data_IF_121043799187
#
_entry.id   IF_121043799187
#
_cell.length_a   1.000
_cell.length_b   1.000
_cell.length_c   1.000
_cell.angle_alpha   90.00
_cell.angle_beta   90.00
_cell.angle_gamma   90.00
#
_symmetry.space_group_name_H-M   'P 1'
#
loop_
_entity.id
_entity.type
_entity.pdbx_description
1 polymer ?
#
# COMPACT_ATOMS: atom_id res chain seq x y z
N UNK A 1 7.20 7.33 -23.07
CA UNK A 1 7.77 7.68 -21.88
C UNK A 1 6.56 6.54 -20.79
N UNK A 2 6.76 5.46 -20.77
CA UNK A 2 6.59 4.71 -19.96
C UNK A 2 7.17 4.92 -18.33
N UNK A 3 6.67 5.81 -17.18
CA UNK A 3 7.35 6.69 -16.82
C UNK A 3 6.47 5.45 -15.33
N UNK A 4 6.29 6.32 -14.08
CA UNK A 4 5.74 6.16 -12.53
C UNK A 4 4.06 5.96 -13.00
N UNK A 5 3.65 6.06 -14.14
CA UNK A 5 2.15 6.16 -14.64
C UNK A 5 2.15 4.61 -14.82
N UNK A 6 3.00 3.71 -14.91
CA UNK A 6 2.79 2.42 -14.90
C UNK A 6 2.05 1.41 -13.96
N UNK A 7 2.78 1.97 -12.69
CA UNK A 7 2.69 1.56 -11.37
C UNK A 7 1.78 2.33 -10.94
N UNK A 8 0.86 1.00 -10.51
CA UNK A 8 -0.76 2.07 -9.74
C UNK A 8 -0.68 2.44 -8.62
N UNK A 9 -1.00 3.54 -8.00
CA UNK A 9 -1.04 3.80 -6.91
C UNK A 9 -1.51 3.22 -5.85
N UNK A 10 -2.65 2.14 -5.79
CA UNK A 10 -3.23 1.47 -4.60
C UNK A 10 -3.09 0.12 -6.03
N UNK A 11 -3.17 -1.13 -5.01
CA UNK A 11 -3.50 -2.37 -5.26
C UNK A 11 -3.80 -3.06 -4.33
N UNK A 12 -4.86 -3.10 -4.01
CA UNK A 12 -5.68 -4.41 -2.83
C UNK A 12 -6.64 -4.78 -2.75
N UNK A 13 -6.71 -6.13 -1.91
CA UNK A 13 -7.79 -6.79 -2.37
C UNK A 13 -9.12 -6.22 -1.91
N UNK A 14 -10.42 -6.07 -2.68
CA UNK A 14 -11.99 -5.57 -2.23
C UNK A 14 -12.24 -6.05 -0.72
N UNK A 15 -11.64 -7.26 0.01
CA UNK A 15 -12.53 -7.26 0.94
C UNK A 15 -11.61 -7.93 2.22
N UNK A 16 -12.26 -7.94 3.34
CA UNK A 16 -11.19 -8.76 4.41
C UNK A 16 -10.50 -8.02 5.25
N UNK A 17 -9.54 -8.54 5.79
CA UNK A 17 -8.80 -7.55 6.95
C UNK A 17 -7.45 -8.55 6.42
N UNK A 18 -6.30 -7.76 5.97
CA UNK A 18 -5.39 -7.92 5.53
C UNK A 18 -3.83 -7.08 5.61
N UNK A 19 -2.58 -7.31 5.10
CA UNK A 19 -1.72 -6.71 5.74
C UNK A 19 -1.26 -5.61 4.56
N UNK A 20 -0.95 -4.55 5.11
CA UNK A 20 -0.35 -3.16 3.62
C UNK A 20 0.93 -2.95 4.25
N UNK A 21 1.53 -2.88 2.98
CA UNK A 21 2.85 -1.74 2.83
C UNK A 21 2.85 -1.22 2.65
N UNK A 22 3.27 0.44 2.55
CA UNK A 22 3.54 1.89 2.06
C UNK A 22 4.86 1.91 1.55
N UNK A 23 4.79 1.68 0.37
CA UNK A 23 6.03 1.40 -0.87
C UNK A 23 6.43 2.68 -1.70
N UNK A 24 7.87 3.19 -1.21
CA UNK A 24 8.57 4.12 -2.17
C UNK A 24 8.58 3.70 -3.41
N UNK A 25 8.52 3.52 -4.53
CA UNK A 25 8.85 3.18 -5.78
C UNK A 25 10.11 4.64 -6.07
N UNK A 26 10.85 4.59 -6.64
CA UNK A 26 12.23 5.53 -6.95
C UNK A 26 12.33 4.72 -8.74
N UNK A 27 11.95 5.76 -9.68
CA UNK A 27 12.62 5.72 -10.84
C UNK A 27 14.19 5.84 -11.22
N UNK A 28 14.22 4.90 -11.34
CA UNK A 28 16.18 4.90 -11.95
C UNK A 28 16.75 5.70 -13.00
N UNK A 29 15.99 6.51 -13.76
CA UNK A 29 16.17 7.25 -14.89
C UNK A 29 15.89 8.43 -14.87
N UNK A 30 14.45 8.70 -14.20
CA UNK A 30 14.19 10.00 -13.71
C UNK A 30 14.50 10.91 -12.62
N UNK A 31 14.88 9.63 -11.79
CA UNK A 31 14.85 10.07 -10.15
C UNK A 31 13.33 10.65 -9.44
N UNK A 32 12.48 10.36 -10.53
CA UNK A 32 10.81 10.93 -9.87
C UNK A 32 11.07 9.67 -8.91
N UNK A 33 10.13 9.95 -7.69
CA UNK A 33 9.68 9.28 -6.68
C UNK A 33 7.99 9.18 -6.67
N UNK A 34 7.58 8.04 -6.24
CA UNK A 34 6.07 7.36 -5.45
C UNK A 34 5.36 7.24 -4.59
N UNK A 35 4.57 7.24 -4.24
CA UNK A 35 4.08 6.25 -2.63
C UNK A 35 3.36 5.78 -3.16
N UNK A 36 3.27 3.88 -3.29
CA UNK A 36 2.28 3.34 -3.60
C UNK A 36 2.00 2.30 -2.56
N UNK A 37 0.75 1.79 -2.43
CA UNK A 37 -0.24 1.33 -1.27
C UNK A 37 -0.14 -0.69 -1.73
N UNK A 38 0.17 -1.40 -1.13
CA UNK A 38 0.15 -2.48 -1.45
C UNK A 38 -0.47 -3.35 -0.44
N UNK A 39 -1.43 -4.42 -0.68
CA UNK A 39 -2.21 -4.84 0.51
C UNK A 39 -2.58 -6.56 0.08
N UNK A 40 -2.39 -7.67 0.06
CA UNK A 40 -3.23 -8.52 -0.37
C UNK A 40 -3.62 -9.73 0.87
N UNK A 41 -4.62 -10.36 0.56
CA UNK A 41 -5.03 -11.29 1.53
C UNK A 41 -4.29 -12.54 1.39
N UNK A 42 -3.49 -12.98 0.60
CA UNK A 42 -3.11 -13.94 0.07
C UNK A 42 -1.67 -14.12 1.18
N UNK A 43 -1.05 -12.76 1.19
CA UNK A 43 -0.09 -12.53 1.78
C UNK A 43 0.05 -12.80 3.76
N UNK A 44 0.51 -13.60 3.65
CA UNK A 44 0.70 -13.93 5.21
C UNK A 44 1.53 -13.10 6.17
N UNK A 45 2.62 -12.63 5.41
CA UNK A 45 3.80 -11.27 5.55
C UNK A 45 3.32 -9.94 4.72
N UNK A 46 3.88 -9.14 5.49
CA UNK A 46 4.06 -7.83 4.92
C UNK A 46 5.63 -8.10 3.64
N UNK A 47 6.92 -8.64 4.17
CA UNK A 47 7.85 -9.32 3.07
C UNK A 47 7.48 -9.89 1.99
N UNK A 48 6.29 -10.76 1.94
CA UNK A 48 5.74 -11.29 0.72
C UNK A 48 4.81 -10.29 -0.04
N UNK A 49 4.49 -9.33 0.54
CA UNK A 49 3.72 -8.31 -0.15
C UNK A 49 4.98 -7.34 -0.94
N UNK A 50 5.58 -6.97 -0.24
CA UNK A 50 7.11 -6.30 -0.59
C UNK A 50 7.70 -7.16 -2.52
N UNK A 51 7.96 -8.63 -1.83
CA UNK A 51 8.79 -9.62 -2.83
C UNK A 51 7.92 -9.51 -4.24
N UNK A 52 6.49 -9.41 -4.29
CA UNK A 52 5.07 -9.63 -4.70
C UNK A 52 5.38 -8.35 -5.51
N UNK A 53 5.89 -7.72 -5.00
CA UNK A 53 5.52 -5.88 -6.03
C UNK A 53 6.37 -6.11 -6.40
N UNK A 54 7.91 -6.19 -6.05
CA UNK A 54 8.78 -6.30 -6.79
C UNK A 54 9.12 -7.27 -7.87
N UNK A 55 8.40 -8.44 -8.07
CA UNK A 55 8.13 -9.23 -8.98
C UNK A 55 7.18 -8.52 -10.31
N UNK A 56 6.14 -7.74 -9.65
CA UNK A 56 5.37 -7.41 -10.92
C UNK A 56 5.82 -6.17 -11.29
N UNK A 57 6.95 -5.24 -10.57
CA UNK A 57 7.50 -3.97 -11.07
C UNK A 57 8.61 -4.11 -11.79
N UNK A 58 8.89 -3.70 -13.05
CA UNK A 58 9.93 -3.61 -13.47
C UNK A 58 11.28 -3.53 -13.13
N UNK A 59 12.54 -3.66 -13.10
CA UNK A 59 13.62 -3.60 -12.56
C UNK A 59 14.44 -1.94 -12.74
N UNK A 60 13.90 -1.20 -13.48
CA UNK A 60 13.96 0.21 -13.90
C UNK A 60 13.49 0.69 -12.73
N UNK A 61 12.95 0.82 -11.76
CA UNK A 61 12.47 1.02 -10.70
C UNK A 61 13.11 0.22 -8.78
N UNK A 62 12.92 1.28 -8.20
CA UNK A 62 13.52 1.14 -6.88
C UNK A 62 12.28 0.86 -6.10
N UNK A 63 12.08 -0.05 -5.08
CA UNK A 63 10.81 -0.13 -4.25
C UNK A 63 11.37 0.05 -2.76
N UNK A 64 11.43 0.80 -1.72
CA UNK A 64 11.76 0.86 -0.49
C UNK A 64 10.57 0.58 0.30
N UNK A 65 9.98 -0.03 0.62
CA UNK A 65 8.90 -0.69 2.23
C UNK A 65 9.59 0.75 3.54
N UNK A 66 8.11 1.49 3.24
CA UNK A 66 8.52 2.45 4.45
C UNK A 66 7.95 2.30 5.73
N UNK A 67 7.44 1.38 5.90
CA UNK A 67 6.19 0.71 6.79
C UNK A 67 5.36 -0.13 6.25
N UNK A 68 4.47 -0.50 7.46
CA UNK A 68 2.98 -1.10 7.11
C UNK A 68 2.37 -1.12 7.98
N UNK A 69 1.24 -2.25 8.02
CA UNK A 69 0.21 -2.25 8.97
C UNK A 69 -0.62 -3.24 8.53
N UNK A 70 -2.24 -3.16 8.58
CA UNK A 70 -3.54 -4.27 7.98
C UNK A 70 -4.49 -2.81 7.91
N UNK A 71 -4.75 -3.56 6.59
CA UNK A 71 -6.34 -2.38 6.19
C UNK A 71 -7.53 -3.59 6.21
N UNK A 72 -8.64 -3.08 6.66
CA UNK A 72 -9.67 -3.46 6.67
C UNK A 72 -11.08 -3.01 5.75
N UNK A 73 -10.75 -4.07 4.64
CA UNK A 73 -11.85 -3.21 3.62
C UNK A 73 -12.96 -4.09 3.63
N UNK A 74 -14.22 -3.45 3.40
CA UNK A 74 -15.19 -3.82 3.52
C UNK A 74 -15.92 -2.68 1.96
N UNK A 75 -16.14 -3.53 1.20
CA UNK A 75 -16.52 -3.01 -0.25
C UNK A 75 -18.20 -2.67 -0.09
N UNK A 76 -18.83 -3.73 0.64
CA UNK A 76 -20.20 -3.66 0.70
C UNK A 76 -20.62 -2.46 1.42
N UNK A 77 -20.03 -2.22 2.34
CA UNK A 77 -20.51 -0.98 3.39
C UNK A 77 -19.66 0.37 2.79
N UNK A 78 -18.32 0.40 1.84
CA UNK A 78 -17.40 1.08 1.04
C UNK A 78 -17.15 1.91 2.35
N UNK A 79 -16.10 0.65 3.05
CA UNK A 79 -15.22 1.29 4.48
C UNK A 79 -14.34 0.47 4.59
N UNK A 80 -13.12 0.99 4.28
CA UNK A 80 -11.88 1.13 4.74
C UNK A 80 -11.04 1.68 5.85
N UNK A 81 -10.60 1.09 6.79
CA UNK A 81 -10.27 1.32 8.18
C UNK A 81 -8.26 0.88 7.89
N UNK A 82 -7.15 1.85 8.16
CA UNK A 82 -6.11 1.54 8.09
C UNK A 82 -5.19 1.38 9.03
N UNK A 83 -4.95 0.41 9.85
CA UNK A 83 -4.13 0.30 11.07
C UNK A 83 -2.82 -0.41 11.47
N UNK A 84 -2.69 -0.27 12.94
CA UNK A 84 -1.68 -1.35 13.09
C UNK A 84 -0.16 -1.11 12.62
N UNK A 85 0.65 -1.99 12.56
CA UNK A 85 1.86 -1.90 12.26
C UNK A 85 2.56 -2.92 11.47
N UNK A 86 3.59 -2.93 10.72
CA UNK A 86 4.48 -4.41 9.93
C UNK A 86 5.61 -4.09 11.62
N UNK A 87 5.81 -5.50 11.57
CA UNK A 87 6.66 -6.26 13.02
C UNK A 87 8.06 -5.95 11.78
N UNK A 88 8.15 -6.27 10.54
CA UNK A 88 9.62 -6.11 10.10
C UNK A 88 9.81 -4.56 9.78
N UNK A 89 8.95 -3.90 9.23
CA UNK A 89 9.29 -2.09 8.53
C UNK A 89 8.55 -1.40 9.52
N UNK A 90 7.92 -1.55 10.81
CA UNK A 90 7.70 -0.56 11.63
C UNK A 90 6.11 0.07 11.36
N UNK A 91 5.41 0.83 11.70
CA UNK A 91 4.02 1.87 11.69
C UNK A 91 4.45 2.43 10.51
N UNK A 92 3.51 2.41 9.32
CA UNK A 92 3.21 3.44 8.12
C UNK A 92 3.08 4.56 8.42
N UNK A 93 3.29 5.95 7.79
CA UNK A 93 2.59 7.01 7.64
C UNK A 93 1.06 6.38 7.31
N UNK A 94 0.40 6.46 8.08
CA UNK A 94 -1.34 6.23 7.82
C UNK A 94 -2.39 7.13 7.25
N UNK A 95 -1.61 8.18 7.76
CA UNK A 95 -2.63 9.49 6.98
C UNK A 95 -2.00 9.48 5.51
N UNK A 96 -0.81 9.31 5.19
CA UNK A 96 -0.60 9.18 3.47
C UNK A 96 -1.10 7.82 3.19
N UNK A 97 -0.91 6.97 3.78
CA UNK A 97 -1.83 5.65 3.25
C UNK A 97 -3.92 5.97 2.40
N UNK A 98 -4.40 6.53 3.89
CA UNK A 98 -5.81 6.90 3.38
C UNK A 98 -5.74 8.15 2.62
N UNK A 99 -4.92 8.93 2.16
CA UNK A 99 -4.97 10.10 0.87
C UNK A 99 -5.15 9.43 0.08
N UNK A 100 -3.75 8.53 -0.40
CA UNK A 100 -3.86 7.96 -1.62
C UNK A 100 -4.85 7.02 -2.15
N UNK A 101 -5.49 6.12 -0.84
CA UNK A 101 -6.71 5.18 -1.45
C UNK A 101 -7.72 6.01 -1.38
N UNK A 102 -7.98 7.34 -1.05
CA UNK A 102 -9.61 8.28 -1.11
C UNK A 102 -8.95 8.50 -2.46
N UNK A 103 -7.87 8.95 -3.12
CA UNK A 103 -8.08 9.24 -4.73
C UNK A 103 -8.98 8.08 -5.55
N UNK A 104 -8.26 6.58 -5.46
CA UNK A 104 -8.61 5.64 -5.76
C UNK A 104 -10.35 5.31 -4.91
N UNK A 105 -10.57 5.20 -4.13
CA UNK A 105 -11.77 5.14 -4.03
C UNK A 105 -12.80 6.25 -2.77
N UNK A 106 -13.11 7.59 -4.54
CA UNK A 106 -13.38 8.64 -3.51
C UNK A 106 -15.00 8.39 -2.77
N UNK A 107 -15.66 6.95 -2.93
CA UNK A 107 -16.53 7.25 -2.42
C UNK A 107 -16.85 6.64 -0.97
N UNK A 108 -15.46 6.46 -0.96
CA UNK A 108 -15.43 5.36 0.57
C UNK A 108 -14.77 6.13 1.75
N UNK A 109 -15.49 5.70 2.61
CA UNK A 109 -15.25 6.37 4.44
C UNK A 109 -13.75 5.27 4.74
N UNK A 110 -12.63 6.55 4.34
CA UNK A 110 -11.20 5.74 4.58
C UNK A 110 -10.86 6.24 5.94
N UNK A 111 -10.76 5.68 6.68
CA UNK A 111 -10.03 6.71 8.12
C UNK A 111 -9.08 5.45 8.49
N UNK A 112 -7.90 6.22 9.30
CA UNK A 112 -6.81 5.20 9.80
C UNK A 112 -7.09 5.33 11.84
N UNK A 113 -6.61 4.31 12.30
CA UNK A 113 -6.12 4.29 13.77
C UNK A 113 -4.39 4.11 13.81
N UNK A 114 -4.13 4.55 14.79
CA UNK A 114 -2.76 4.81 15.34
C UNK A 114 -2.55 3.40 16.16
N UNK A 115 -3.94 3.17 16.26
CA UNK A 115 -3.14 2.02 17.58
C UNK A 115 -4.28 0.54 17.42
N UNK A 116 -4.15 -0.39 17.79
CA UNK A 116 -4.29 -1.88 17.10
C UNK A 116 -2.80 -2.74 16.90
N UNK A 117 -3.18 -4.30 16.79
CA UNK A 117 -2.48 -4.65 16.21
C UNK A 117 -3.35 -5.92 15.18
#
# INVERSE_FOLDING_TARGET
>A
MAGLSQIADVDIDPKGVFKYILIKCVEKSSKAEKLVVRGYYRCNFHADILDETRTATPSDFTLKCIGGGRIQHNDLDKNILVYGYSQGYGRADHQITVDILKRKYPDYCITFSNDGY
#
